data_IF_974659306788
#
_entry.id   IF_974659306788
#
_cell.length_a   1.000
_cell.length_b   1.000
_cell.length_c   1.000
_cell.angle_alpha   90.00
_cell.angle_beta   90.00
_cell.angle_gamma   90.00
#
_symmetry.space_group_name_H-M   'P 1'
#
loop_
_entity.id
_entity.type
_entity.pdbx_description
1 polymer ?
#
# COMPACT_ATOMS: atom_id res chain seq x y z
N UNK A 1 -13.57 -10.55 41.06
CA UNK A 1 -13.57 -11.00 42.67
C UNK A 1 -14.11 -12.53 42.09
N UNK A 2 -13.06 -13.81 42.34
CA UNK A 2 -13.99 -14.64 42.66
C UNK A 2 -13.43 -15.46 44.15
N UNK A 3 -14.31 -15.72 44.59
CA UNK A 3 -13.87 -16.79 46.46
C UNK A 3 -13.44 -17.58 46.08
N UNK A 4 -12.14 -17.94 45.99
CA UNK A 4 -11.38 -19.76 46.28
C UNK A 4 -11.66 -20.42 48.16
N UNK A 5 -11.16 -20.85 48.03
CA UNK A 5 -10.94 -22.04 49.11
C UNK A 5 -9.72 -22.84 49.25
N UNK A 6 -8.70 -21.92 49.91
CA UNK A 6 -7.10 -23.09 50.07
C UNK A 6 -7.14 -23.42 51.29
N UNK A 7 -7.69 -24.59 51.64
CA UNK A 7 -7.81 -25.42 52.71
C UNK A 7 -6.61 -25.96 53.70
N UNK A 8 -6.09 -26.06 54.53
CA UNK A 8 -4.93 -26.38 54.98
C UNK A 8 -4.70 -27.24 55.60
N UNK A 9 -6.44 -28.40 55.13
CA UNK A 9 -6.44 -29.50 55.59
C UNK A 9 -7.34 -29.95 54.20
N UNK A 10 -7.60 -31.37 53.97
CA UNK A 10 -8.24 -32.41 52.57
C UNK A 10 -9.90 -32.05 53.32
N UNK A 11 -10.46 -31.20 52.35
CA UNK A 11 -11.63 -31.34 52.17
C UNK A 11 -12.82 -32.08 53.57
N UNK A 12 -12.20 -33.77 53.21
CA UNK A 12 -12.62 -34.70 54.04
C UNK A 12 -12.45 -34.58 55.68
N UNK A 13 -11.28 -34.37 55.91
CA UNK A 13 -10.94 -33.63 57.20
C UNK A 13 -11.56 -32.69 57.92
N UNK A 14 -11.97 -31.80 57.35
CA UNK A 14 -12.64 -30.48 57.66
C UNK A 14 -14.11 -30.96 57.93
N UNK A 15 -14.73 -31.82 57.04
CA UNK A 15 -16.11 -32.39 57.30
C UNK A 15 -15.79 -33.18 58.11
N UNK A 16 -15.27 -34.29 58.85
CA UNK A 16 -15.15 -35.00 59.62
C UNK A 16 -15.29 -33.96 60.92
N UNK A 17 -14.34 -33.55 61.31
CA UNK A 17 -14.22 -31.87 61.97
C UNK A 17 -15.17 -31.25 62.24
N UNK A 18 -16.02 -30.77 61.13
CA UNK A 18 -17.70 -29.78 61.72
C UNK A 18 -18.43 -31.20 61.71
N UNK A 19 -18.70 -32.26 61.37
CA UNK A 19 -19.81 -33.13 61.63
C UNK A 19 -19.09 -33.38 63.74
N UNK A 20 -18.02 -33.68 64.18
CA UNK A 20 -17.37 -33.82 65.16
C UNK A 20 -18.11 -32.63 65.90
N UNK A 21 -17.45 -31.08 65.70
CA UNK A 21 -18.32 -30.17 66.53
C UNK A 21 -19.30 -30.15 66.58
N UNK A 22 -20.32 -29.99 65.51
CA UNK A 22 -21.52 -30.02 65.77
C UNK A 22 -22.36 -31.27 66.73
N UNK A 23 -22.13 -32.31 66.62
CA UNK A 23 -22.61 -33.36 67.52
C UNK A 23 -22.19 -32.71 68.85
N UNK A 24 -20.68 -32.79 69.59
CA UNK A 24 -20.28 -32.14 70.86
C UNK A 24 -21.04 -31.01 71.23
N UNK A 25 -21.63 -29.88 70.33
CA UNK A 25 -22.00 -28.67 70.48
C UNK A 25 -23.51 -28.97 70.47
N UNK A 26 -24.65 -29.79 69.93
CA UNK A 26 -25.64 -30.42 70.08
C UNK A 26 -26.13 -31.17 71.75
N UNK A 27 -25.26 -31.95 71.78
CA UNK A 27 -25.17 -32.68 73.17
C UNK A 27 -25.00 -31.72 74.18
N UNK A 28 -24.13 -31.15 73.98
CA UNK A 28 -24.13 -29.84 75.33
C UNK A 28 -24.93 -29.08 75.19
N UNK A 29 -25.87 -28.18 74.24
CA UNK A 29 -26.99 -27.90 74.02
C UNK A 29 -28.11 -28.42 74.94
N UNK A 30 -28.74 -29.72 74.44
CA UNK A 30 -28.97 -30.91 75.04
C UNK A 30 -29.12 -30.67 76.43
N UNK A 31 -27.70 -30.96 77.10
CA UNK A 31 -27.32 -30.84 78.68
C UNK A 31 -27.47 -29.73 79.25
N UNK A 32 -28.13 -28.75 78.07
CA UNK A 32 -27.84 -27.51 79.36
C UNK A 32 -26.83 -26.77 80.02
N UNK A 33 -25.41 -27.05 79.20
CA UNK A 33 -24.38 -27.17 79.57
C UNK A 33 -23.91 -25.01 79.29
N UNK A 34 -24.20 -24.07 79.88
CA UNK A 34 -23.75 -23.17 79.88
C UNK A 34 -22.64 -22.43 79.37
N UNK A 35 -23.03 -21.88 77.91
CA UNK A 35 -22.10 -21.57 77.15
C UNK A 35 -21.69 -22.94 75.98
N UNK A 36 -22.65 -23.54 75.64
CA UNK A 36 -22.79 -24.61 74.53
C UNK A 36 -23.05 -23.85 72.90
N UNK A 37 -23.27 -22.54 73.46
CA UNK A 37 -23.65 -21.47 71.92
C UNK A 37 -21.88 -21.03 71.87
N UNK A 38 -21.31 -20.69 72.76
CA UNK A 38 -20.08 -19.71 72.70
C UNK A 38 -18.78 -20.85 71.78
N UNK A 39 -18.89 -22.19 72.42
CA UNK A 39 -18.42 -23.10 71.91
C UNK A 39 -18.59 -23.34 70.68
N UNK A 40 -19.89 -23.65 69.66
CA UNK A 40 -20.41 -23.91 68.50
C UNK A 40 -19.77 -22.61 67.84
N UNK A 41 -20.01 -21.22 68.05
CA UNK A 41 -19.31 -19.83 67.32
C UNK A 41 -17.64 -20.09 67.46
N UNK A 42 -17.28 -20.65 68.29
CA UNK A 42 -15.61 -20.70 68.11
C UNK A 42 -15.43 -22.01 67.26
N UNK A 43 -16.04 -23.05 67.48
CA UNK A 43 -15.54 -23.86 66.35
C UNK A 43 -16.06 -23.80 64.70
N UNK A 44 -17.04 -22.61 64.88
CA UNK A 44 -17.30 -22.42 63.64
C UNK A 44 -16.23 -21.41 63.21
N UNK A 45 -15.64 -20.56 63.78
CA UNK A 45 -14.46 -19.62 63.52
C UNK A 45 -13.12 -20.68 62.95
N UNK A 46 -13.08 -21.68 64.07
CA UNK A 46 -11.83 -22.11 63.59
C UNK A 46 -11.87 -23.04 62.08
N UNK A 47 -13.47 -23.95 62.04
CA UNK A 47 -13.37 -24.58 60.67
C UNK A 47 -13.33 -23.50 59.87
N UNK A 48 -13.91 -22.27 59.74
CA UNK A 48 -13.58 -20.96 58.66
C UNK A 48 -12.30 -20.78 58.80
N UNK A 49 -11.73 -20.57 59.46
CA UNK A 49 -10.01 -20.25 59.26
C UNK A 49 -9.32 -21.59 58.83
N UNK A 50 -9.78 -22.42 59.18
CA UNK A 50 -8.77 -23.81 58.46
C UNK A 50 -9.29 -23.61 57.04
N UNK A 51 -9.98 -23.65 56.75
CA UNK A 51 -11.24 -23.44 55.07
C UNK A 51 -10.34 -22.35 54.07
N UNK A 52 -9.68 -21.23 55.23
CA UNK A 52 -9.25 -20.41 54.44
C UNK A 52 -9.25 -19.74 53.58
N UNK A 53 -10.53 -18.78 53.29
CA UNK A 53 -11.53 -17.88 52.61
C UNK A 53 -10.36 -17.31 51.88
N UNK A 54 -10.04 -17.16 50.82
CA UNK A 54 -9.14 -16.44 49.32
C UNK A 54 -10.29 -15.70 49.27
N UNK A 55 -10.80 -14.16 49.33
CA UNK A 55 -11.01 -13.26 48.18
C UNK A 55 -9.73 -12.84 47.50
N UNK A 56 -9.74 -12.89 45.86
CA UNK A 56 -8.59 -12.74 44.86
C UNK A 56 -9.29 -11.74 44.45
N UNK A 57 -9.04 -10.76 44.43
CA UNK A 57 -9.08 -9.75 43.77
C UNK A 57 -7.86 -9.83 42.54
N UNK A 58 -8.10 -9.95 41.20
CA UNK A 58 -7.64 -10.28 40.05
C UNK A 58 -7.86 -9.07 39.66
N UNK A 59 -7.03 -7.69 39.92
CA UNK A 59 -6.72 -6.83 38.93
C UNK A 59 -6.01 -6.67 37.38
N UNK A 60 -6.95 -6.79 36.13
CA UNK A 60 -6.27 -7.43 35.00
C UNK A 60 -6.81 -5.75 34.45
N UNK A 61 -5.45 -4.82 33.97
CA UNK A 61 -5.26 -3.83 33.25
C UNK A 61 -5.69 -4.02 31.95
N UNK A 62 -6.78 -4.16 31.57
CA UNK A 62 -6.88 -4.14 30.15
C UNK A 62 -6.27 -3.77 29.24
N UNK A 63 -5.19 -3.98 28.37
CA UNK A 63 -4.37 -3.50 27.25
C UNK A 63 -5.20 -2.91 26.72
N UNK A 64 -4.63 -1.47 26.26
CA UNK A 64 -5.62 -0.59 24.65
C UNK A 64 -5.18 -1.46 23.62
N UNK A 65 -6.52 -2.05 23.08
CA UNK A 65 -6.66 -2.55 21.62
C UNK A 65 -5.83 -1.06 20.87
N UNK A 66 -4.84 -1.82 19.71
CA UNK A 66 -4.65 -0.84 18.91
C UNK A 66 -5.37 -1.20 17.27
N UNK A 67 -5.62 0.00 16.85
CA UNK A 67 -6.32 0.52 15.24
C UNK A 67 -5.33 1.07 14.63
N UNK A 68 -4.68 0.49 13.68
CA UNK A 68 -4.09 1.42 12.81
C UNK A 68 -5.35 1.67 12.05
N UNK A 69 -4.64 3.12 11.30
CA UNK A 69 -5.89 3.85 10.27
C UNK A 69 -4.63 3.91 9.26
N UNK A 70 -4.78 3.67 8.44
CA UNK A 70 -3.98 4.17 7.11
C UNK A 70 -4.51 4.87 6.57
N UNK A 71 -3.98 6.03 6.02
CA UNK A 71 -4.62 6.91 5.33
C UNK A 71 -3.99 7.24 3.64
N UNK A 72 -4.37 6.78 2.59
CA UNK A 72 -3.51 7.29 1.63
C UNK A 72 -3.34 8.31 0.97
N UNK A 73 -2.35 8.90 0.86
CA UNK A 73 -1.96 10.70 0.28
C UNK A 73 -1.24 10.44 -0.71
N UNK A 74 -1.04 9.55 -1.73
CA UNK A 74 -0.57 8.81 -3.27
C UNK A 74 -1.44 10.17 -4.04
N UNK A 75 -0.35 10.19 -5.32
CA UNK A 75 -1.07 11.31 -6.19
C UNK A 75 -2.43 11.14 -6.38
N UNK A 76 -3.05 9.61 -6.55
CA UNK A 76 -4.37 9.14 -6.83
C UNK A 76 -5.25 9.68 -6.23
N UNK A 77 -5.37 10.33 -4.62
CA UNK A 77 -5.54 11.42 -3.96
C UNK A 77 -5.86 12.25 -3.77
N UNK A 78 -4.31 12.63 -3.73
CA UNK A 78 -3.88 14.45 -4.02
C UNK A 78 -4.64 15.41 -4.98
N UNK A 79 -4.13 14.89 -6.18
CA UNK A 79 -4.30 14.95 -7.48
C UNK A 79 -5.67 15.48 -8.14
N UNK A 80 -6.74 14.63 -7.01
CA UNK A 80 -8.17 14.94 -7.30
C UNK A 80 -8.53 15.34 -6.22
N UNK A 81 -8.86 17.25 -6.00
CA UNK A 81 -9.24 17.74 -4.52
C UNK A 81 -10.04 17.47 -4.06
N UNK A 82 -11.63 16.44 -5.00
CA UNK A 82 -12.80 16.03 -4.04
C UNK A 82 -12.06 15.18 -3.23
N UNK A 83 -11.86 14.01 -3.77
CA UNK A 83 -11.33 13.18 -2.68
C UNK A 83 -10.13 13.01 -1.39
N UNK A 84 -9.22 14.15 -1.83
CA UNK A 84 -8.53 14.72 -0.77
C UNK A 84 -9.42 15.47 0.65
N UNK A 85 -10.71 15.91 -0.07
CA UNK A 85 -11.74 16.32 1.20
C UNK A 85 -12.13 14.96 1.64
N UNK A 86 -12.81 14.22 0.62
CA UNK A 86 -13.33 13.13 1.33
C UNK A 86 -12.31 12.48 1.90
N UNK A 87 -11.00 12.03 2.03
CA UNK A 87 -10.68 11.54 2.75
C UNK A 87 -10.12 11.84 3.89
N UNK A 88 -10.06 13.58 4.17
CA UNK A 88 -9.78 14.17 5.54
C UNK A 88 -11.17 14.08 6.54
N UNK A 89 -12.52 14.52 5.95
CA UNK A 89 -13.10 14.09 6.09
C UNK A 89 -13.76 12.67 7.00
N UNK A 90 -13.46 11.52 6.21
CA UNK A 90 -13.33 10.04 6.19
C UNK A 90 -12.53 9.62 7.65
N UNK A 91 -11.22 10.53 7.60
CA UNK A 91 -10.42 10.20 8.73
C UNK A 91 -10.85 10.89 9.84
N UNK A 92 -11.34 12.11 9.79
CA UNK A 92 -11.71 13.05 11.45
C UNK A 92 -13.41 11.78 11.41
N UNK A 93 -13.98 11.49 11.02
CA UNK A 93 -15.28 11.02 10.83
C UNK A 93 -15.00 9.57 11.81
N UNK A 94 -13.23 8.60 11.41
CA UNK A 94 -13.09 7.77 11.77
C UNK A 94 -12.49 8.07 13.68
N UNK A 95 -11.67 9.09 13.47
CA UNK A 95 -10.98 9.61 14.44
C UNK A 95 -12.31 9.67 15.68
N UNK A 96 -13.23 10.46 15.48
CA UNK A 96 -13.99 10.61 16.61
C UNK A 96 -15.04 9.82 16.77
N UNK A 97 -15.57 8.52 15.97
CA UNK A 97 -15.54 7.43 16.53
C UNK A 97 -15.14 6.42 17.19
N UNK A 98 -13.60 6.30 17.05
CA UNK A 98 -12.68 5.72 18.01
C UNK A 98 -12.54 6.40 19.02
N UNK A 99 -12.24 7.13 19.11
CA UNK A 99 -12.25 8.09 20.29
C UNK A 99 -13.58 8.10 21.84
N UNK A 100 -14.71 7.44 21.12
CA UNK A 100 -15.78 7.46 21.79
C UNK A 100 -15.57 6.16 22.38
N UNK A 101 -14.71 5.11 21.82
CA UNK A 101 -14.87 3.64 22.31
C UNK A 101 -13.37 3.02 23.26
N UNK A 102 -13.76 2.91 24.61
CA UNK A 102 -12.85 3.22 25.74
C UNK A 102 -11.90 1.72 25.46
N UNK A 103 -10.46 2.00 25.68
CA UNK A 103 -9.67 0.73 25.73
C UNK A 103 -9.24 0.60 23.82
N UNK A 104 -9.74 1.37 22.98
CA UNK A 104 -9.23 1.45 21.56
C UNK A 104 -8.04 2.77 21.43
N UNK A 105 -7.06 2.53 20.82
CA UNK A 105 -5.98 3.85 20.67
C UNK A 105 -6.07 3.36 19.20
N UNK A 106 -6.46 4.54 18.27
CA UNK A 106 -6.09 4.73 16.85
C UNK A 106 -4.49 5.68 16.73
N UNK A 107 -4.10 4.20 15.66
CA UNK A 107 -2.63 4.51 15.10
C UNK A 107 -3.02 5.73 13.87
N UNK A 108 -3.17 6.65 13.40
CA UNK A 108 -2.86 7.43 12.24
C UNK A 108 -1.36 7.07 11.60
N UNK A 109 -1.43 6.65 10.52
CA UNK A 109 -0.03 6.92 9.32
C UNK A 109 -0.80 6.76 8.33
N UNK A 110 -0.16 8.32 7.40
CA UNK A 110 -0.21 8.84 6.37
C UNK A 110 0.61 8.15 5.46
N UNK A 111 -0.05 7.60 4.64
CA UNK A 111 1.13 6.67 3.36
C UNK A 111 1.21 7.67 2.04
N UNK A 112 2.39 8.33 2.28
CA UNK A 112 2.34 8.79 0.67
C UNK A 112 3.70 8.67 -0.13
N UNK A 113 3.50 9.19 -1.88
CA UNK A 113 4.36 8.41 -2.62
C UNK A 113 5.67 9.13 -2.12
N UNK A 114 7.03 7.88 -2.01
CA UNK A 114 8.23 8.93 -2.49
C UNK A 114 8.36 9.63 -3.32
N UNK A 115 9.06 11.02 -3.15
CA UNK A 115 9.55 11.76 -4.35
C UNK A 115 10.53 11.19 -4.91
N UNK A 116 11.05 10.48 -4.52
CA UNK A 116 12.59 9.76 -5.29
C UNK A 116 11.99 8.96 -6.40
N UNK A 117 10.80 8.38 -6.74
CA UNK A 117 10.34 6.79 -6.96
C UNK A 117 10.11 7.32 -8.40
N UNK A 118 10.47 6.49 -9.39
CA UNK A 118 10.55 6.93 -10.61
C UNK A 118 9.06 6.44 -11.31
N UNK A 119 8.56 5.96 -10.26
CA UNK A 119 6.68 5.53 -10.96
C UNK A 119 6.37 5.37 -9.71
N UNK A 120 5.41 6.54 -9.80
CA UNK A 120 3.96 6.71 -8.71
C UNK A 120 3.66 5.13 -8.12
N UNK A 121 3.65 4.83 -7.12
CA UNK A 121 3.15 3.12 -6.37
C UNK A 121 2.84 3.52 -4.93
N UNK A 122 1.51 3.31 -4.21
CA UNK A 122 0.55 3.20 -3.65
C UNK A 122 0.86 1.88 -2.98
N UNK A 123 1.77 2.07 -1.83
CA UNK A 123 1.78 1.29 -1.01
C UNK A 123 1.51 1.24 0.75
N UNK A 124 0.26 0.79 0.79
CA UNK A 124 -0.30 1.11 2.23
C UNK A 124 0.05 -0.41 3.17
N UNK A 125 0.42 -1.57 2.61
CA UNK A 125 0.94 -2.48 3.72
C UNK A 125 2.10 -2.43 4.11
N UNK A 126 2.80 -1.62 3.44
CA UNK A 126 4.41 -1.42 3.75
C UNK A 126 4.09 -0.22 5.07
N UNK A 127 3.47 0.60 5.10
CA UNK A 127 2.54 1.99 5.98
C UNK A 127 2.19 0.94 7.00
N UNK A 128 1.21 -0.04 6.94
CA UNK A 128 0.98 -0.73 7.92
C UNK A 128 1.65 -1.95 8.82
N UNK A 129 2.30 -2.10 8.16
CA UNK A 129 3.91 -3.35 8.44
C UNK A 129 4.56 -2.29 9.59
N UNK A 130 4.82 -0.69 9.00
CA UNK A 130 5.76 -0.26 10.03
C UNK A 130 4.77 0.15 11.31
N UNK A 131 3.29 0.72 10.76
CA UNK A 131 2.67 1.27 12.34
C UNK A 131 2.37 -0.22 13.11
N UNK A 132 2.72 -1.38 12.52
CA UNK A 132 2.46 -2.64 13.83
C UNK A 132 3.64 -3.33 13.96
N UNK A 133 5.32 -2.73 14.12
CA UNK A 133 6.41 -3.34 14.05
C UNK A 133 6.76 -3.17 15.53
N UNK A 134 5.68 -2.59 16.51
CA UNK A 134 6.12 -2.36 17.78
C UNK A 134 5.19 -2.35 18.49
N UNK A 135 4.19 -3.56 17.99
CA UNK A 135 2.74 -3.56 18.61
C UNK A 135 2.79 -5.21 18.68
N UNK A 136 2.61 -5.55 20.21
CA UNK A 136 2.36 -7.51 19.67
C UNK A 136 0.94 -7.62 18.90
N UNK A 137 1.15 -8.95 18.21
CA UNK A 137 -0.34 -9.04 17.53
C UNK A 137 -1.59 -9.02 18.22
N UNK A 138 -1.22 -9.94 19.73
CA UNK A 138 -2.95 -9.72 20.30
C UNK A 138 -3.56 -8.46 20.93
N UNK A 139 -2.72 -7.36 20.37
CA UNK A 139 -3.57 -5.96 20.62
C UNK A 139 -3.80 -5.75 19.39
N UNK A 140 -3.50 -6.15 18.41
CA UNK A 140 -4.15 -5.51 17.54
C UNK A 140 -5.62 -6.03 16.88
N UNK A 141 -6.25 -4.83 17.25
CA UNK A 141 -8.00 -5.34 17.13
C UNK A 141 -8.38 -5.25 15.20
N UNK A 142 -7.62 -4.64 14.22
CA UNK A 142 -8.04 -4.63 12.99
C UNK A 142 -7.62 -3.35 12.33
N UNK A 143 -7.16 -3.41 11.19
CA UNK A 143 -6.97 -2.03 10.32
C UNK A 143 -7.56 -1.61 9.77
N UNK A 144 -7.89 -0.25 9.54
CA UNK A 144 -9.04 0.69 8.41
C UNK A 144 -7.70 1.39 7.51
N UNK A 145 -7.99 0.98 6.23
CA UNK A 145 -7.41 1.89 5.17
C UNK A 145 -8.47 2.84 4.53
N UNK A 146 -8.20 4.11 4.09
CA UNK A 146 -8.81 5.03 3.18
C UNK A 146 -8.29 5.08 2.11
N UNK A 147 -8.59 4.75 0.83
CA UNK A 147 -7.70 4.57 -0.49
C UNK A 147 -9.11 4.71 -1.36
N UNK A 148 -8.46 5.20 -2.50
CA UNK A 148 -9.08 5.01 -3.87
C UNK A 148 -9.45 3.51 -4.41
N UNK A 149 -8.94 2.38 -3.80
CA UNK A 149 -8.85 0.68 -4.01
C UNK A 149 -7.58 0.06 -4.99
N UNK A 150 -6.79 1.61 -5.31
CA UNK A 150 -5.46 0.82 -5.99
C UNK A 150 -4.06 0.73 -5.17
N UNK A 151 -3.78 -0.17 -4.73
CA UNK A 151 -3.02 -0.65 -3.81
C UNK A 151 -1.83 -1.72 -4.19
N UNK A 152 -0.92 -1.42 -4.43
CA UNK A 152 0.59 -1.83 -5.45
C UNK A 152 1.41 -2.80 -4.61
N UNK A 153 1.00 -2.65 -3.46
CA UNK A 153 1.57 -4.08 -2.06
C UNK A 153 1.07 -4.96 -1.73
N UNK A 154 -0.11 -5.22 -2.42
CA UNK A 154 -1.40 -6.33 -1.65
C UNK A 154 -0.99 -7.67 -1.51
N UNK A 155 -0.20 -7.75 0.03
CA UNK A 155 0.36 -9.33 0.01
C UNK A 155 -0.21 -10.27 -0.78
N UNK A 156 0.38 -11.40 -1.15
CA UNK A 156 -0.70 -12.75 -1.72
C UNK A 156 -1.64 -13.56 -0.78
N UNK A 157 -0.85 -13.37 0.64
CA UNK A 157 -1.72 -13.87 1.88
C UNK A 157 -1.84 -13.21 2.92
N UNK A 158 -3.07 -12.19 3.33
CA UNK A 158 -3.66 -11.59 4.85
C UNK A 158 -2.69 -12.23 6.18
N UNK A 159 -2.27 -13.66 5.89
CA UNK A 159 -1.54 -14.17 7.16
C UNK A 159 -0.51 -13.73 7.28
N UNK A 160 0.57 -13.14 6.29
CA UNK A 160 1.55 -13.02 6.34
C UNK A 160 2.18 -11.28 6.78
N UNK A 161 0.73 -11.01 7.45
CA UNK A 161 1.09 -9.69 7.99
C UNK A 161 1.17 -9.75 9.67
N UNK A 162 0.79 -11.09 10.16
CA UNK A 162 1.66 -11.34 11.31
C UNK A 162 0.14 -10.81 12.69
N UNK A 163 -1.40 -10.59 11.85
CA UNK A 163 -2.38 -10.42 12.75
C UNK A 163 -3.50 -11.12 12.14
N UNK A 164 -4.11 -11.80 13.49
CA UNK A 164 -5.44 -12.78 13.50
C UNK A 164 -6.41 -11.25 13.44
N UNK A 165 -6.81 -10.35 12.67
CA UNK A 165 -7.68 -9.24 13.15
C UNK A 165 -8.19 -8.84 11.45
N UNK A 166 -9.59 -8.52 11.28
CA UNK A 166 -10.12 -7.94 10.40
C UNK A 166 -9.49 -6.89 9.68
N UNK A 167 -9.58 -6.28 8.89
CA UNK A 167 -9.21 -5.13 7.48
C UNK A 167 -10.28 -4.97 7.03
N UNK A 168 -10.73 -3.46 7.24
CA UNK A 168 -11.97 -2.45 6.65
C UNK A 168 -10.79 -1.62 5.78
N UNK A 169 -12.20 -1.38 4.72
CA UNK A 169 -11.49 0.28 3.73
C UNK A 169 -12.38 0.73 3.34
N UNK A 170 -12.30 1.79 3.61
CA UNK A 170 -13.35 2.93 3.19
C UNK A 170 -12.50 3.06 1.84
N UNK A 171 -13.43 3.26 0.70
CA UNK A 171 -13.21 3.14 -0.39
C UNK A 171 -13.56 5.60 -0.60
N UNK A 172 -12.66 5.99 -1.06
CA UNK A 172 -12.57 7.51 -1.48
C UNK A 172 -13.19 7.04 -2.82
N UNK A 173 -13.98 8.00 -3.52
CA UNK A 173 -14.58 7.88 -4.84
C UNK A 173 -16.00 8.17 -5.03
N UNK A 174 -16.81 8.28 -5.99
CA UNK A 174 -18.10 7.96 -6.97
C UNK A 174 -18.58 6.81 -7.35
N UNK A 175 -19.72 6.17 -7.44
CA UNK A 175 -20.11 4.89 -7.72
C UNK A 175 -20.09 5.57 -9.26
N UNK A 176 -19.94 4.52 -10.26
CA UNK A 176 -19.29 4.45 -11.62
C UNK A 176 -18.47 5.68 -12.59
N UNK A 177 -16.96 5.88 -11.46
CA UNK A 177 -15.92 6.28 -11.88
C UNK A 177 -15.59 5.85 -13.14
N UNK A 178 -14.98 6.67 -14.29
CA UNK A 178 -14.47 5.72 -14.92
C UNK A 178 -13.43 6.89 -15.38
N UNK A 179 -12.13 6.51 -16.36
CA UNK A 179 -11.16 7.37 -16.58
C UNK A 179 -10.72 6.61 -17.78
N UNK A 180 -9.85 7.78 -18.35
CA UNK A 180 -9.13 7.79 -19.79
C UNK A 180 -7.58 7.89 -19.45
N UNK A 181 -6.92 6.91 -19.92
CA UNK A 181 -5.33 6.99 -19.69
C UNK A 181 -5.11 6.42 -21.10
N UNK A 182 -3.54 7.02 -20.95
CA UNK A 182 -2.69 6.63 -22.16
C UNK A 182 -1.50 5.98 -21.74
N UNK A 183 -1.22 5.12 -21.81
CA UNK A 183 0.41 4.02 -21.66
C UNK A 183 1.51 3.73 -22.92
N UNK A 184 2.45 3.96 -22.53
CA UNK A 184 3.65 3.40 -23.44
C UNK A 184 3.66 2.41 -23.03
N UNK A 185 3.48 1.43 -23.91
CA UNK A 185 3.92 -0.04 -23.47
C UNK A 185 5.14 -0.67 -24.23
N UNK A 186 5.75 0.15 -24.96
CA UNK A 186 6.90 -0.54 -26.01
C UNK A 186 7.34 0.80 -26.42
N UNK A 187 8.87 0.79 -26.12
CA UNK A 187 9.22 2.77 -26.41
C UNK A 187 11.01 2.53 -26.85
N UNK A 188 11.44 2.52 -28.26
CA UNK A 188 12.97 2.28 -27.72
C UNK A 188 13.80 3.58 -26.77
N UNK A 189 14.51 3.38 -26.26
CA UNK A 189 15.66 4.20 -25.42
C UNK A 189 16.67 5.13 -25.95
N UNK A 190 17.03 4.76 -27.41
CA UNK A 190 17.59 4.95 -28.22
C UNK A 190 17.21 5.23 -29.78
N UNK A 191 17.80 6.22 -30.47
CA UNK A 191 17.24 6.47 -32.13
C UNK A 191 18.33 6.44 -33.00
N UNK A 192 18.38 6.43 -34.17
CA UNK A 192 19.03 6.99 -35.56
C UNK A 192 18.49 8.36 -35.58
N UNK A 193 19.18 9.78 -35.79
CA UNK A 193 18.79 11.12 -36.28
C UNK A 193 18.29 11.22 -37.20
N UNK A 194 16.97 11.37 -37.87
CA UNK A 194 16.53 10.81 -39.19
C UNK A 194 15.72 9.67 -39.24
N UNK A 195 16.35 8.56 -38.43
CA UNK A 195 15.55 7.42 -38.91
C UNK A 195 14.17 7.00 -38.35
N UNK A 196 13.08 6.64 -38.84
CA UNK A 196 11.98 5.98 -38.13
C UNK A 196 12.09 5.29 -37.62
N UNK A 197 11.66 5.31 -36.07
CA UNK A 197 11.12 4.31 -34.92
C UNK A 197 10.17 4.22 -34.46
N UNK A 198 9.83 2.64 -34.24
CA UNK A 198 8.20 2.23 -33.89
C UNK A 198 8.17 2.39 -32.04
N UNK A 199 6.72 2.45 -31.91
CA UNK A 199 6.56 2.23 -30.35
C UNK A 199 5.24 2.07 -30.49
N UNK A 200 5.12 1.18 -29.30
CA UNK A 200 3.53 0.80 -28.79
C UNK A 200 3.05 1.74 -28.25
N UNK A 201 1.95 2.04 -28.19
CA UNK A 201 1.03 2.96 -27.38
C UNK A 201 -0.28 2.18 -26.76
N UNK A 202 -1.08 2.15 -25.81
CA UNK A 202 -2.38 1.64 -25.58
C UNK A 202 -3.28 3.03 -24.65
N UNK A 203 -4.52 3.08 -25.28
CA UNK A 203 -5.73 3.86 -24.46
C UNK A 203 -6.27 3.04 -23.74
N UNK A 204 -6.37 3.43 -22.67
CA UNK A 204 -6.78 2.46 -21.89
C UNK A 204 -8.32 3.45 -21.13
N UNK A 205 -9.47 2.77 -21.21
CA UNK A 205 -10.74 3.27 -20.77
C UNK A 205 -10.81 2.07 -19.14
N UNK A 206 -10.76 2.77 -18.35
CA UNK A 206 -10.96 2.45 -16.91
C UNK A 206 -12.63 2.57 -16.28
N UNK A 207 -13.48 1.60 -15.90
CA UNK A 207 -14.38 1.54 -15.28
C UNK A 207 -15.85 0.90 -15.50
N UNK A 208 -17.01 0.53 -15.34
CA UNK A 208 -17.37 0.16 -15.83
C UNK A 208 -17.52 0.45 -17.45
N UNK A 209 -18.25 -0.82 -18.28
CA UNK A 209 -18.30 -0.70 -19.91
C UNK A 209 -19.95 -0.22 -19.85
N UNK A 210 -20.74 -0.10 -18.91
CA UNK A 210 -21.92 0.82 -19.21
C UNK A 210 -21.91 2.34 -18.78
N UNK A 211 -20.71 2.73 -18.18
CA UNK A 211 -21.04 4.12 -18.23
C UNK A 211 -19.67 4.39 -19.16
N UNK A 212 -19.15 4.38 -19.27
CA UNK A 212 -18.24 4.73 -20.66
C UNK A 212 -18.99 4.51 -21.87
N UNK A 213 -19.45 5.71 -22.20
CA UNK A 213 -19.88 5.70 -23.51
C UNK A 213 -19.16 4.98 -24.97
N UNK A 214 -19.98 4.38 -25.87
CA UNK A 214 -19.72 3.19 -26.99
C UNK A 214 -17.97 3.76 -27.51
N UNK A 215 -17.35 3.00 -27.55
CA UNK A 215 -15.78 3.26 -27.54
C UNK A 215 -15.41 3.91 -28.82
N UNK A 216 -15.33 4.93 -28.78
CA UNK A 216 -15.28 5.20 -30.14
C UNK A 216 -13.53 5.25 -30.14
N UNK A 217 -13.22 5.30 -31.21
CA UNK A 217 -11.80 5.78 -31.34
C UNK A 217 -11.48 6.82 -30.88
N UNK A 218 -10.21 6.77 -29.75
CA UNK A 218 -9.79 8.14 -29.19
C UNK A 218 -8.76 9.07 -29.80
N UNK A 219 -8.96 10.48 -30.00
CA UNK A 219 -7.44 10.77 -30.95
C UNK A 219 -7.17 11.48 -29.72
N UNK A 220 -5.87 10.85 -30.13
CA UNK A 220 -4.42 10.91 -29.76
C UNK A 220 -3.28 12.53 -30.76
N UNK A 221 -3.39 13.39 -29.89
CA UNK A 221 -2.41 14.10 -30.56
C UNK A 221 -1.13 13.98 -29.63
N UNK A 222 0.20 13.96 -30.74
CA UNK A 222 1.58 13.85 -30.43
C UNK A 222 1.95 15.13 -30.63
N UNK A 223 3.34 15.36 -29.63
CA UNK A 223 4.33 16.53 -29.46
C UNK A 223 5.51 15.68 -29.45
N UNK A 224 6.61 16.21 -30.32
CA UNK A 224 7.81 15.82 -30.57
C UNK A 224 8.71 17.69 -29.83
N UNK A 225 9.12 17.10 -29.21
CA UNK A 225 10.17 18.44 -28.47
C UNK A 225 9.00 20.12 -28.50
N UNK A 226 7.51 19.69 -28.15
CA UNK A 226 6.66 20.80 -27.76
C UNK A 226 6.38 21.42 -29.22
N UNK A 227 6.57 20.43 -30.49
CA UNK A 227 6.14 20.79 -31.82
C UNK A 227 4.95 19.71 -32.49
N UNK A 228 4.38 20.38 -32.83
CA UNK A 228 3.34 19.01 -33.47
C UNK A 228 3.78 18.38 -33.96
N UNK A 229 3.64 17.10 -33.55
CA UNK A 229 3.83 15.33 -34.24
C UNK A 229 3.32 14.76 -34.65
N UNK A 230 1.85 15.59 -35.34
CA UNK A 230 0.31 14.58 -35.54
C UNK A 230 -0.24 14.36 -34.53
N UNK A 231 -1.50 13.56 -35.36
CA UNK A 231 -2.91 13.50 -34.33
C UNK A 231 -3.04 11.59 -34.82
N UNK A 232 -3.19 11.08 -34.30
CA UNK A 232 -3.60 9.39 -34.56
C UNK A 232 -5.08 9.20 -33.77
N UNK A 233 -5.55 7.80 -34.56
CA UNK A 233 -7.10 7.63 -33.93
C UNK A 233 -6.22 6.36 -33.15
N UNK A 234 -6.90 5.52 -31.95
CA UNK A 234 -6.54 4.58 -30.61
C UNK A 234 -7.51 3.79 -30.17
N UNK A 235 -8.01 2.46 -30.68
CA UNK A 235 -9.27 2.37 -30.30
C UNK A 235 -8.67 1.54 -28.82
N UNK A 236 -9.57 2.06 -27.21
CA UNK A 236 -9.40 1.43 -26.35
C UNK A 236 -9.28 0.11 -25.91
N UNK A 237 -8.50 -0.30 -25.12
CA UNK A 237 -7.83 -1.52 -25.06
C UNK A 237 -6.98 -2.38 -26.17
N UNK A 238 -6.66 -1.69 -26.97
CA UNK A 238 -5.83 -1.93 -28.22
C UNK A 238 -4.17 -1.27 -28.12
N UNK A 239 -3.75 -2.26 -28.38
CA UNK A 239 -2.25 -1.73 -28.41
C UNK A 239 -1.99 -0.58 -30.20
N UNK A 240 -2.06 0.17 -30.07
CA UNK A 240 -1.46 1.20 -31.48
C UNK A 240 -0.37 1.06 -31.71
N UNK A 241 0.40 0.90 -32.57
CA UNK A 241 1.74 1.11 -33.07
C UNK A 241 1.77 2.57 -33.83
N UNK A 242 2.38 3.21 -33.27
CA UNK A 242 3.08 4.50 -33.43
C UNK A 242 4.52 4.90 -34.47
N UNK A 243 4.58 5.32 -35.72
CA UNK A 243 6.61 5.63 -35.93
C UNK A 243 6.21 7.00 -36.12
N UNK A 244 7.67 7.57 -35.38
CA UNK A 244 8.01 8.55 -35.73
C UNK A 244 9.78 8.98 -36.03
N UNK A 245 10.23 10.24 -36.31
CA UNK A 245 11.63 10.51 -37.07
C UNK A 245 12.29 10.95 -35.62
N UNK A 246 12.76 10.58 -35.62
CA UNK A 246 13.94 11.32 -34.52
C UNK A 246 14.38 12.35 -34.34
N UNK A 247 14.24 13.67 -34.26
CA UNK A 247 14.82 14.74 -35.49
C UNK A 247 16.11 15.41 -34.85
N UNK A 248 16.61 15.40 -33.68
CA UNK A 248 17.65 15.98 -32.92
C UNK A 248 18.77 14.68 -32.36
N UNK A 249 20.04 15.09 -32.41
CA UNK A 249 20.76 13.98 -31.34
C UNK A 249 20.46 14.76 -29.90
N UNK A 250 20.99 13.64 -29.26
CA UNK A 250 20.66 13.98 -27.54
C UNK A 250 19.02 13.92 -27.34
N UNK A 251 18.34 14.67 -26.60
CA UNK A 251 17.30 14.14 -25.92
C UNK A 251 16.52 14.52 -26.64
N UNK A 252 15.41 13.79 -26.39
CA UNK A 252 14.09 13.87 -27.03
C UNK A 252 12.83 13.82 -26.21
N UNK A 253 11.55 14.77 -25.99
CA UNK A 253 10.52 14.23 -25.04
C UNK A 253 9.58 14.12 -26.64
N UNK A 254 8.90 12.78 -25.84
CA UNK A 254 7.47 12.63 -26.65
C UNK A 254 6.96 12.66 -25.71
N UNK A 255 5.61 13.51 -26.09
CA UNK A 255 4.23 14.22 -25.11
C UNK A 255 3.10 12.96 -25.77
N UNK A 256 2.16 12.14 -25.81
CA UNK A 256 0.82 11.98 -25.95
C UNK A 256 -0.18 12.22 -25.04
N UNK A 257 -1.35 13.12 -26.01
CA UNK A 257 -2.21 13.51 -25.32
C UNK A 257 -3.23 13.03 -25.45
N UNK A 258 -4.09 12.08 -24.86
CA UNK A 258 -5.48 11.68 -26.05
C UNK A 258 -6.73 12.60 -25.29
N UNK A 259 -7.51 12.85 -26.55
CA UNK A 259 -8.85 13.16 -25.94
C UNK A 259 -9.57 12.73 -24.46
N UNK A 260 -9.57 13.19 -23.73
CA UNK A 260 -10.98 13.25 -22.76
C UNK A 260 -12.29 12.69 -22.90
N UNK A 261 -12.99 12.36 -22.33
CA UNK A 261 -14.39 11.59 -21.71
C UNK A 261 -14.79 12.81 -21.34
N UNK A 262 -16.31 13.10 -21.55
CA UNK A 262 -17.09 14.10 -20.65
C UNK A 262 -17.87 13.13 -19.43
N UNK A 263 -16.82 14.00 -18.41
CA UNK A 263 -17.20 13.21 -17.08
C UNK A 263 -16.13 12.29 -16.65
N UNK A 264 -15.16 12.41 -17.19
CA UNK A 264 -14.17 11.40 -16.34
C UNK A 264 -13.72 11.99 -14.87
N UNK A 265 -13.08 11.26 -14.38
CA UNK A 265 -12.72 11.11 -12.88
C UNK A 265 -11.44 12.32 -13.15
N UNK A 266 -10.30 12.73 -13.70
CA UNK A 266 -9.34 13.19 -13.86
C UNK A 266 -8.64 13.37 -15.39
N UNK A 267 -7.86 14.64 -16.30
CA UNK A 267 -7.64 14.53 -17.64
C UNK A 267 -5.91 14.11 -17.38
N UNK A 268 -5.65 14.43 -16.20
CA UNK A 268 -4.11 14.07 -15.71
C UNK A 268 -3.48 12.86 -16.57
N UNK A 269 -4.39 11.72 -16.63
CA UNK A 269 -3.83 10.35 -17.04
C UNK A 269 -3.88 9.99 -18.06
N UNK A 270 -4.34 11.03 -18.91
CA UNK A 270 -4.59 11.57 -20.52
C UNK A 270 -3.30 12.04 -20.92
N UNK A 271 -2.34 11.72 -20.20
CA UNK A 271 -1.05 12.27 -21.09
C UNK A 271 -0.11 11.45 -20.46
N UNK A 272 0.84 10.86 -21.56
CA UNK A 272 2.00 10.28 -21.41
C UNK A 272 3.33 10.66 -21.90
N UNK A 273 4.46 10.99 -21.43
CA UNK A 273 5.71 11.06 -21.92
C UNK A 273 6.37 10.32 -21.65
N UNK A 274 7.40 10.11 -22.87
CA UNK A 274 8.95 9.44 -23.15
C UNK A 274 9.61 10.07 -23.67
N UNK A 275 10.88 9.82 -23.34
CA UNK A 275 12.40 9.65 -23.31
C UNK A 275 12.86 9.46 -24.52
N UNK A 276 13.58 9.68 -25.76
CA UNK A 276 14.48 9.10 -26.22
C UNK A 276 15.73 9.93 -27.04
N UNK A 277 16.63 9.10 -26.37
CA UNK A 277 18.05 9.84 -26.70
C UNK A 277 18.16 9.56 -28.38
N UNK A 278 18.72 10.55 -29.01
CA UNK A 278 18.81 10.60 -30.55
C UNK A 278 20.56 10.00 -30.34
N UNK A 279 21.06 9.32 -31.54
CA UNK A 279 22.33 8.80 -31.67
C UNK A 279 22.68 9.32 -33.45
N UNK A 280 23.73 9.70 -33.64
CA UNK A 280 24.34 9.96 -34.63
C UNK A 280 24.53 9.04 -35.53
N UNK A 281 24.12 8.23 -36.60
CA UNK A 281 25.15 7.11 -37.21
C UNK A 281 26.14 7.77 -37.83
N UNK A 282 27.37 7.18 -37.75
CA UNK A 282 29.11 7.30 -38.46
C UNK A 282 28.76 7.09 -40.03
N UNK A 283 29.39 8.41 -40.33
CA UNK A 283 29.73 8.04 -42.04
C UNK A 283 30.59 6.68 -42.20
N UNK A 284 30.23 5.52 -42.62
CA UNK A 284 31.04 4.62 -43.25
C UNK A 284 31.55 5.27 -44.55
N UNK A 285 33.12 5.67 -44.80
CA UNK A 285 34.17 6.04 -45.24
C UNK A 285 34.50 4.66 -46.33
N UNK A 286 34.67 3.97 -47.18
CA UNK A 286 35.41 3.15 -47.64
C UNK A 286 36.52 4.09 -48.35
N UNK A 287 38.13 4.79 -48.46
CA UNK A 287 39.28 5.28 -48.86
C UNK A 287 39.86 3.90 -49.78
N UNK A 288 40.00 3.70 -50.89
CA UNK A 288 40.57 3.21 -51.92
C UNK A 288 41.67 3.88 -52.46
N UNK A 289 43.12 3.46 -52.18
CA UNK A 289 44.15 4.13 -52.98
C UNK A 289 44.87 3.17 -53.53
N UNK A 290 45.39 3.59 -54.44
CA UNK A 290 46.59 2.53 -55.63
C UNK A 290 47.98 2.45 -55.04
N UNK A 291 48.85 3.33 -54.90
CA UNK A 291 50.02 3.90 -54.23
C UNK A 291 50.02 4.72 -53.18
N UNK A 292 50.80 5.13 -52.38
CA UNK A 292 50.82 5.44 -51.21
C UNK A 292 51.48 7.01 -51.55
N UNK A 293 50.31 8.79 -51.39
CA UNK A 293 50.82 9.68 -51.87
C UNK A 293 50.18 10.20 -50.43
N UNK A 294 51.12 11.86 -51.04
CA UNK A 294 51.07 12.88 -49.69
C UNK A 294 49.53 13.01 -49.77
N UNK A 295 48.79 13.70 -50.61
CA UNK A 295 47.43 13.77 -51.19
C UNK A 295 46.17 12.85 -50.20
N UNK A 296 46.96 11.39 -49.97
CA UNK A 296 46.27 10.45 -49.75
C UNK A 296 45.99 10.27 -47.68
N UNK A 297 47.32 11.10 -47.21
CA UNK A 297 47.75 11.16 -46.39
C UNK A 297 46.82 12.32 -45.37
N UNK A 298 46.64 13.49 -46.59
CA UNK A 298 45.59 14.50 -46.06
C UNK A 298 44.23 14.46 -46.40
N UNK A 299 43.53 13.27 -46.84
CA UNK A 299 42.47 12.98 -46.97
C UNK A 299 42.10 12.19 -45.98
N UNK A 300 42.87 10.87 -45.72
CA UNK A 300 42.66 10.13 -44.28
C UNK A 300 42.92 10.68 -43.14
N UNK A 301 43.93 11.57 -42.69
CA UNK A 301 43.72 12.26 -41.84
C UNK A 301 42.52 13.43 -41.17
N UNK A 302 42.37 14.14 -42.31
CA UNK A 302 40.70 14.87 -42.68
C UNK A 302 39.66 14.25 -42.10
N UNK A 303 39.68 12.89 -42.87
CA UNK A 303 38.27 11.90 -42.68
C UNK A 303 38.00 11.45 -41.31
N UNK A 304 39.44 11.06 -40.53
CA UNK A 304 39.92 10.47 -39.48
C UNK A 304 39.42 11.40 -38.08
N UNK A 305 39.40 13.02 -38.33
CA UNK A 305 39.76 13.74 -37.64
C UNK A 305 38.18 13.96 -36.94
N UNK A 306 37.42 13.58 -37.92
CA UNK A 306 35.75 14.10 -37.67
C UNK A 306 35.45 12.77 -37.00
N UNK A 307 34.81 13.33 -35.85
CA UNK A 307 33.74 11.81 -34.83
C UNK A 307 32.91 11.58 -35.49
N UNK A 308 32.46 11.90 -36.33
CA UNK A 308 31.19 11.53 -37.15
C UNK A 308 31.47 10.75 -38.38
N UNK A 309 32.89 10.06 -39.04
CA UNK A 309 33.67 9.55 -39.64
C UNK A 309 33.71 8.18 -39.14
N UNK A 310 33.51 7.01 -39.89
CA UNK A 310 34.42 5.57 -39.62
C UNK A 310 34.93 5.17 -40.65
N UNK A 311 36.25 5.43 -40.67
CA UNK A 311 37.27 5.34 -42.27
C UNK A 311 37.69 3.93 -42.22
N UNK A 312 37.47 2.96 -43.09
CA UNK A 312 38.04 2.40 -43.00
C UNK A 312 38.93 2.29 -44.63
N UNK A 313 40.28 2.12 -45.19
CA UNK A 313 41.45 2.45 -46.00
C UNK A 313 41.96 0.94 -46.31
N UNK A 314 41.94 1.02 -47.49
CA UNK A 314 42.49 -0.28 -48.21
C UNK A 314 43.33 0.35 -49.29
N UNK A 315 44.49 -0.20 -49.64
CA UNK A 315 45.61 0.08 -50.72
C UNK A 315 46.03 -1.33 -51.43
N UNK A 316 45.32 -1.15 -52.59
CA UNK A 316 45.60 -2.25 -53.91
C UNK A 316 46.73 -2.22 -54.23
#
# INVERSE_FOLDING_TARGET
MSLSFSPYLPWWVLAVLAVLALVVAFLGIQKGIRGSTLRLIAFAALIVALANPLLLSEDRDALSTIVPVIVDRSQSQTDIAARNVMTDQALAGIKQRLANIPGIEPRIVEASTPETSDTPSTRLFEALSSAMADVPPARIGGAIFITDGQVHDVPPNLKTLGMDAPVHTLLTGKANEFDRRIEVVRAPRFGIVGQSQDMLLRVIDDGSKATIPASAPAKVSVRINGEDGGTFTAAPGKDTPFSFTVPRAGSNVLEFTVAGLPGEVSEINNKAVHLIDGIRQNLRVLLVSGEPHAGERAWRNLLKSDAAVDLVHFTI
#
